data_IF_946789436622
#
_entry.id   IF_946789436622
#
_cell.length_a   1.000
_cell.length_b   1.000
_cell.length_c   1.000
_cell.angle_alpha   90.00
_cell.angle_beta   90.00
_cell.angle_gamma   90.00
#
_symmetry.space_group_name_H-M   'P 1'
#
loop_
_entity.id
_entity.type
_entity.pdbx_description
1 polymer ?
#
# COMPACT_ATOMS: atom_id res chain seq x y z
N UNK A 1 -13.12 19.03 -8.15
CA UNK A 1 -11.55 18.19 -7.65
C UNK A 1 -10.75 17.57 -8.73
N UNK A 2 -9.70 17.82 -9.28
CA UNK A 2 -8.93 17.35 -10.45
C UNK A 2 -8.71 15.98 -9.59
N UNK A 3 -8.69 15.36 -11.26
CA UNK A 3 -8.34 13.95 -11.08
C UNK A 3 -7.14 13.12 -11.05
N UNK A 4 -6.45 13.63 -9.64
CA UNK A 4 -4.92 13.99 -9.37
C UNK A 4 -4.47 12.37 -9.91
N UNK A 5 -4.75 11.16 -9.37
CA UNK A 5 -4.25 9.85 -9.82
C UNK A 5 -4.29 9.12 -10.98
N UNK A 6 -5.47 9.90 -12.07
CA UNK A 6 -5.24 9.76 -13.15
C UNK A 6 -4.22 10.24 -13.88
N UNK A 7 -4.45 11.66 -13.71
CA UNK A 7 -3.38 12.20 -14.23
C UNK A 7 -1.96 11.88 -14.14
N UNK A 8 -1.54 11.49 -12.91
CA UNK A 8 -0.01 10.86 -12.54
C UNK A 8 -0.11 9.80 -13.10
N UNK A 9 -1.18 9.11 -13.52
CA UNK A 9 -0.81 7.49 -14.04
C UNK A 9 -0.96 7.53 -14.97
N UNK A 10 -1.59 8.78 -16.06
CA UNK A 10 -0.79 8.94 -17.38
C UNK A 10 0.47 9.52 -17.82
N UNK A 11 1.07 9.98 -16.83
CA UNK A 11 2.21 10.62 -17.10
C UNK A 11 3.06 9.25 -16.90
N UNK A 12 2.88 8.53 -15.59
CA UNK A 12 3.43 7.36 -15.84
C UNK A 12 3.80 6.31 -16.81
N UNK A 13 2.58 6.29 -17.11
CA UNK A 13 2.36 5.20 -18.25
C UNK A 13 3.04 6.01 -19.65
N UNK A 14 3.23 7.32 -19.58
CA UNK A 14 3.49 8.31 -21.00
C UNK A 14 5.07 8.09 -20.76
N UNK A 15 5.86 8.41 -19.61
CA UNK A 15 6.78 9.26 -19.29
C UNK A 15 7.62 7.86 -18.95
N UNK A 16 7.51 7.24 -17.85
CA UNK A 16 8.11 6.05 -17.29
C UNK A 16 7.91 4.72 -18.34
N UNK A 17 6.92 4.12 -19.04
CA UNK A 17 6.97 3.55 -19.52
C UNK A 17 7.18 3.62 -20.94
N UNK A 18 6.96 5.01 -21.34
CA UNK A 18 7.21 5.45 -22.68
C UNK A 18 6.16 4.63 -23.82
N UNK A 19 5.47 4.43 -22.95
CA UNK A 19 4.15 4.08 -23.96
C UNK A 19 2.67 5.50 -24.12
N UNK A 20 2.03 5.43 -25.29
CA UNK A 20 0.99 6.39 -25.65
C UNK A 20 -0.18 6.14 -24.89
N UNK A 21 -0.34 6.65 -23.87
CA UNK A 21 -1.84 6.14 -23.18
C UNK A 21 -3.03 5.74 -24.27
N UNK A 22 -3.22 6.38 -24.84
CA UNK A 22 -4.51 6.49 -25.74
C UNK A 22 -4.76 4.96 -26.53
N UNK A 23 -3.42 5.05 -26.58
CA UNK A 23 -3.39 3.62 -27.69
C UNK A 23 -3.15 2.26 -26.56
N UNK A 24 -2.97 2.08 -25.41
CA UNK A 24 -3.05 1.44 -24.21
C UNK A 24 -4.66 1.10 -24.11
N UNK A 25 -4.97 -0.10 -23.96
CA UNK A 25 -6.07 -1.08 -23.93
C UNK A 25 -6.14 -0.95 -22.48
N UNK A 26 -7.88 -1.44 -21.95
CA UNK A 26 -8.50 -1.32 -20.62
C UNK A 26 -7.86 -2.38 -19.81
N UNK A 27 -7.42 -3.28 -20.47
CA UNK A 27 -6.67 -4.66 -19.42
C UNK A 27 -5.00 -3.95 -19.27
N UNK A 28 -4.46 -3.73 -20.12
CA UNK A 28 -2.88 -2.99 -19.96
C UNK A 28 -3.12 -2.06 -19.26
N UNK A 29 -3.91 -1.01 -19.53
CA UNK A 29 -4.29 -0.07 -18.50
C UNK A 29 -4.39 -0.18 -16.84
N UNK A 30 -5.18 -1.42 -16.77
CA UNK A 30 -5.05 -1.88 -14.98
C UNK A 30 -4.25 -2.78 -14.87
N UNK A 31 -3.22 -3.32 -15.40
CA UNK A 31 -2.17 -3.85 -14.85
C UNK A 31 -0.95 -2.39 -14.78
N UNK A 32 -1.00 -1.96 -15.39
CA UNK A 32 0.38 -0.68 -15.16
C UNK A 32 -0.50 0.13 -14.05
N UNK A 33 -1.87 0.17 -13.80
CA UNK A 33 -2.26 1.34 -12.57
C UNK A 33 -2.00 0.36 -11.62
N UNK A 34 -1.87 -1.05 -11.32
CA UNK A 34 -1.50 -1.86 -10.42
C UNK A 34 0.29 -1.28 -9.84
N UNK A 35 1.21 -1.69 -11.09
CA UNK A 35 2.46 -0.98 -11.10
C UNK A 35 3.05 0.31 -10.61
N UNK A 36 1.64 1.26 -10.97
CA UNK A 36 1.95 2.55 -10.57
C UNK A 36 1.80 3.20 -8.72
N UNK A 37 0.59 2.15 -8.84
CA UNK A 37 -0.25 2.50 -7.22
C UNK A 37 0.93 1.77 -6.26
N UNK A 38 1.87 -0.11 -6.29
CA UNK A 38 2.57 -0.47 -6.07
C UNK A 38 3.82 0.75 -5.81
N UNK A 39 4.61 1.48 -6.94
CA UNK A 39 5.15 1.59 -6.91
C UNK A 39 5.36 3.51 -6.43
N UNK A 40 4.58 4.23 -6.55
CA UNK A 40 4.42 5.71 -6.24
C UNK A 40 3.82 5.39 -5.12
N UNK A 41 3.30 5.35 -5.23
CA UNK A 41 2.12 5.17 -3.52
C UNK A 41 2.10 3.78 -2.93
N UNK A 42 2.26 2.78 -2.65
CA UNK A 42 2.24 1.78 -1.36
C UNK A 42 4.27 2.01 -0.86
N UNK A 43 4.78 1.93 -2.37
CA UNK A 43 6.54 2.06 -1.66
C UNK A 43 6.75 3.54 -1.28
N UNK A 44 5.69 4.70 -1.07
CA UNK A 44 5.97 5.73 -0.09
C UNK A 44 5.51 5.88 0.68
N UNK A 45 4.19 5.42 1.10
CA UNK A 45 3.50 5.17 2.40
C UNK A 45 4.26 4.26 3.40
N UNK A 46 4.46 2.93 2.88
CA UNK A 46 4.84 1.61 3.30
C UNK A 46 6.10 0.77 2.65
N UNK A 47 7.70 1.72 2.38
CA UNK A 47 8.20 1.05 2.05
C UNK A 47 8.56 -0.39 1.82
N UNK A 48 8.58 -0.98 3.43
CA UNK A 48 8.72 -2.60 3.58
C UNK A 48 8.00 -3.44 3.05
N UNK A 49 6.41 -3.08 2.28
CA UNK A 49 6.12 -4.16 1.51
C UNK A 49 5.99 -3.92 0.16
N UNK A 50 7.13 -3.63 -0.10
CA UNK A 50 7.39 -3.39 -1.86
C UNK A 50 8.87 -3.63 -2.40
N UNK A 51 9.16 -4.37 -3.09
CA UNK A 51 10.75 -5.05 -3.21
C UNK A 51 11.51 -3.24 -3.50
N UNK A 52 12.52 -2.92 -3.38
CA UNK A 52 13.40 -2.07 -3.18
C UNK A 52 14.25 -1.55 -5.18
N UNK A 53 14.63 -3.18 -5.67
CA UNK A 53 15.25 -2.68 -7.01
C UNK A 53 13.62 -2.99 -7.95
N UNK A 54 13.96 -2.32 -9.19
CA UNK A 54 13.02 -2.37 -10.34
C UNK A 54 12.45 -3.84 -10.74
N UNK A 55 14.02 -4.60 -10.73
CA UNK A 55 13.49 -5.91 -11.63
C UNK A 55 12.97 -6.77 -10.60
N UNK A 56 12.78 -7.07 -9.31
CA UNK A 56 11.61 -7.53 -8.18
C UNK A 56 10.79 -6.91 -8.42
N UNK A 57 10.36 -5.79 -8.14
CA UNK A 57 9.12 -4.82 -8.82
C UNK A 57 8.25 -5.43 -9.74
N UNK A 58 9.33 -5.70 -11.42
CA UNK A 58 8.80 -6.19 -12.19
C UNK A 58 8.41 -7.56 -12.22
N UNK A 59 8.54 -8.30 -11.40
CA UNK A 59 8.79 -9.69 -10.98
C UNK A 59 7.42 -9.88 -10.32
N UNK A 60 7.24 -8.67 -9.47
CA UNK A 60 6.18 -9.18 -8.36
C UNK A 60 4.85 -8.57 -9.70
N UNK A 61 4.47 -7.98 -10.72
CA UNK A 61 3.58 -8.26 -12.05
C UNK A 61 3.00 -9.36 -12.37
N UNK A 62 2.32 -9.76 -11.87
CA UNK A 62 1.51 -11.54 -12.26
C UNK A 62 0.32 -11.54 -13.15
N UNK A 63 0.11 -10.34 -13.50
CA UNK A 63 -1.05 -10.18 -14.56
C UNK A 63 -0.96 -11.33 -15.97
N UNK A 64 -1.75 -11.58 -16.08
CA UNK A 64 -2.24 -12.22 -17.41
C UNK A 64 -3.33 -13.71 -17.26
N UNK A 65 -3.58 -14.53 -18.54
CA UNK A 65 -4.27 -15.49 -18.26
C UNK A 65 -4.07 -16.50 -17.31
N UNK A 66 -4.92 -17.12 -16.15
CA UNK A 66 -5.03 -17.33 -15.19
C UNK A 66 -4.41 -16.76 -13.80
N UNK A 67 -4.46 -15.67 -13.81
CA UNK A 67 -3.72 -14.92 -12.66
C UNK A 67 -4.39 -14.93 -11.41
N UNK A 68 -5.54 -15.78 -11.24
CA UNK A 68 -5.96 -15.91 -10.03
C UNK A 68 -7.04 -14.35 -9.61
N UNK A 69 -6.95 -13.42 -10.55
CA UNK A 69 -7.27 -12.57 -10.36
C UNK A 69 -6.30 -11.40 -9.43
N UNK A 70 -4.91 -11.65 -9.66
CA UNK A 70 -4.40 -10.71 -8.79
C UNK A 70 -3.30 -10.22 -10.33
N UNK A 71 -3.04 -9.02 -10.25
CA UNK A 71 -2.42 -8.01 -11.14
C UNK A 71 -1.04 -7.94 -10.56
N UNK A 72 -0.57 -7.51 -9.50
CA UNK A 72 0.61 -7.75 -8.53
C UNK A 72 0.62 -8.51 -6.88
N UNK A 73 1.66 -9.26 -6.57
CA UNK A 73 1.93 -9.98 -5.70
C UNK A 73 3.24 -9.78 -5.62
N UNK A 74 3.59 -9.23 -4.34
CA UNK A 74 4.89 -9.20 -3.45
C UNK A 74 4.60 -10.14 -2.25
N UNK A 75 5.64 -10.32 -1.92
CA UNK A 75 5.95 -11.11 -0.46
C UNK A 75 7.22 -10.04 0.13
N UNK A 76 7.20 -9.47 1.49
CA UNK A 76 8.53 -9.26 2.13
C UNK A 76 7.96 -9.04 3.64
N UNK A 77 9.54 -9.72 3.56
CA UNK A 77 9.33 -10.38 5.54
C UNK A 77 8.08 -11.50 5.63
N UNK A 78 7.13 -11.13 6.50
CA UNK A 78 6.23 -11.80 6.73
C UNK A 78 4.76 -11.04 6.19
N UNK A 79 4.76 -10.25 5.49
CA UNK A 79 4.09 -9.74 4.41
C UNK A 79 3.56 -9.81 3.15
N UNK A 80 2.33 -10.47 3.07
CA UNK A 80 1.81 -10.76 1.34
C UNK A 80 1.24 -9.58 1.01
N UNK A 81 1.29 -8.61 -0.40
CA UNK A 81 0.67 -7.63 -0.59
C UNK A 81 -0.31 -8.28 -1.95
N UNK A 82 -1.02 -8.06 -2.00
CA UNK A 82 -1.73 -8.40 -3.22
C UNK A 82 -3.20 -7.59 -4.02
N UNK A 83 -2.42 -7.00 -5.56
CA UNK A 83 -2.85 -6.06 -5.77
C UNK A 83 -3.96 -6.41 -7.18
N UNK A 84 -5.86 -6.01 -6.53
CA UNK A 84 -5.55 -6.30 -8.51
C UNK A 84 -6.64 -4.57 -8.54
N UNK A 85 -6.35 -4.64 -10.02
CA UNK A 85 -6.27 -2.98 -10.32
C UNK A 85 -7.85 -3.28 -11.41
N UNK A 86 -8.87 -2.34 -11.45
CA UNK A 86 -9.44 -2.12 -12.64
C UNK A 86 -9.71 -1.01 -13.44
N UNK A 87 -8.89 -0.61 -14.46
CA UNK A 87 -9.24 0.84 -15.26
C UNK A 87 -10.34 0.97 -15.66
N UNK A 88 -11.47 1.64 -15.77
CA UNK A 88 -12.90 1.76 -16.50
C UNK A 88 -12.71 2.95 -17.02
N UNK A 89 -11.91 2.72 -18.32
CA UNK A 89 -12.10 4.01 -18.85
C UNK A 89 -13.72 4.61 -19.37
N UNK A 90 -14.53 3.79 -19.36
CA UNK A 90 -15.88 3.94 -20.14
C UNK A 90 -16.42 5.18 -18.77
N UNK A 91 -16.76 6.17 -19.61
CA UNK A 91 -17.65 7.58 -19.70
C UNK A 91 -18.15 7.35 -20.57
N UNK A 92 -19.60 6.08 -20.52
CA UNK A 92 -20.76 6.37 -21.33
C UNK A 92 -21.38 7.80 -21.18
N UNK A 93 -21.45 8.56 -21.85
CA UNK A 93 -22.18 10.27 -21.43
C UNK A 93 -22.22 10.51 -20.57
N UNK A 94 -21.16 10.99 -19.51
CA UNK A 94 -21.20 11.71 -18.41
C UNK A 94 -21.41 10.84 -17.17
N UNK A 95 -21.52 9.38 -17.44
CA UNK A 95 -21.40 8.80 -16.26
C UNK A 95 -20.21 7.89 -16.37
N UNK A 96 -19.89 7.88 -14.58
CA UNK A 96 -18.67 7.07 -14.37
C UNK A 96 -19.09 5.71 -14.02
N UNK A 97 -18.56 4.80 -15.19
CA UNK A 97 -18.69 3.51 -15.13
C UNK A 97 -18.99 2.67 -13.63
N UNK A 98 -19.72 1.92 -13.51
CA UNK A 98 -20.06 1.11 -12.44
C UNK A 98 -19.10 -0.18 -12.34
N UNK A 99 -18.47 -0.60 -10.92
CA UNK A 99 -17.12 -1.51 -11.58
C UNK A 99 -18.60 -2.86 -11.05
N UNK A 100 -17.80 -3.77 -11.68
CA UNK A 100 -18.62 -5.31 -11.78
C UNK A 100 -18.50 -5.63 -10.36
N UNK A 101 -19.50 -6.12 -9.77
CA UNK A 101 -19.07 -6.28 -8.46
C UNK A 101 -18.58 -8.17 -8.36
N UNK A 102 -18.97 -8.80 -9.25
CA UNK A 102 -18.56 -10.22 -9.74
C UNK A 102 -16.81 -10.31 -9.92
N UNK A 103 -16.40 -9.07 -9.96
CA UNK A 103 -14.76 -9.31 -10.29
C UNK A 103 -14.27 -8.96 -9.01
N UNK A 104 -14.90 -8.24 -7.68
CA UNK A 104 -14.42 -7.76 -6.82
C UNK A 104 -14.94 -9.02 -6.00
N UNK A 105 -15.90 -9.89 -6.03
CA UNK A 105 -16.26 -11.24 -5.33
C UNK A 105 -15.11 -12.26 -5.41
N UNK A 106 -14.59 -12.07 -7.06
CA UNK A 106 -13.50 -13.17 -7.32
C UNK A 106 -12.19 -12.78 -6.84
N UNK A 107 -12.10 -11.43 -6.54
CA UNK A 107 -10.53 -11.19 -5.76
C UNK A 107 -10.92 -11.31 -4.08
N UNK A 108 -12.34 -11.30 -3.61
CA UNK A 108 -12.12 -11.50 -2.80
C UNK A 108 -11.71 -12.67 -1.81
N UNK A 109 -11.90 -13.91 -2.75
CA UNK A 109 -11.79 -15.71 -2.85
C UNK A 109 -10.70 -15.87 -3.14
N UNK A 110 -9.70 -15.11 -3.69
CA UNK A 110 -8.08 -15.42 -3.84
C UNK A 110 -7.10 -16.05 -2.96
N UNK A 111 -7.48 -15.52 -1.60
CA UNK A 111 -6.53 -16.72 -0.86
C UNK A 111 -6.86 -17.94 -1.16
N UNK A 112 -8.34 -17.96 -1.20
CA UNK A 112 -8.91 -19.55 -1.19
C UNK A 112 -8.57 -20.20 -2.44
N UNK A 113 -8.35 -19.46 -3.61
CA UNK A 113 -7.57 -20.01 -4.56
C UNK A 113 -6.08 -20.31 -4.98
N UNK A 114 -5.12 -19.49 -4.03
CA UNK A 114 -4.23 -19.83 -3.70
C UNK A 114 -3.42 -20.66 -2.90
N UNK A 115 -4.28 -20.88 -2.20
CA UNK A 115 -4.35 -21.88 -0.76
C UNK A 115 -4.23 -23.21 -1.75
N UNK A 116 -5.78 -23.45 -1.92
CA UNK A 116 -6.29 -24.65 -2.76
C UNK A 116 -5.36 -25.25 -3.56
N UNK A 117 -4.43 -24.01 -4.57
CA UNK A 117 -3.38 -24.40 -5.29
C UNK A 117 -3.83 -25.02 -6.46
N UNK A 118 -2.64 -25.22 -7.21
CA UNK A 118 -2.99 -25.43 -8.70
C UNK A 118 -3.46 -26.56 -9.28
N UNK A 119 -3.55 -27.56 -8.60
CA UNK A 119 -4.26 -29.04 -8.63
C UNK A 119 -5.76 -28.93 -8.46
N UNK A 120 -6.18 -27.34 -8.27
CA UNK A 120 -8.09 -26.99 -8.33
C UNK A 120 -8.15 -25.93 -8.96
N UNK A 121 -7.05 -25.01 -9.14
CA UNK A 121 -7.24 -24.02 -10.13
C UNK A 121 -6.55 -23.71 -10.82
N UNK A 122 -6.63 -23.42 -12.03
CA UNK A 122 -5.26 -22.87 -13.20
C UNK A 122 -4.97 -21.47 -12.63
N UNK A 123 -3.54 -21.51 -12.79
CA UNK A 123 -2.51 -20.18 -12.34
C UNK A 123 -1.44 -20.24 -13.57
N UNK A 124 -1.14 -19.18 -13.88
CA UNK A 124 -0.18 -19.06 -14.54
C UNK A 124 1.48 -19.28 -13.80
N UNK A 125 2.57 -19.19 -14.52
CA UNK A 125 3.87 -19.93 -13.96
C UNK A 125 4.39 -18.45 -13.18
N UNK A 126 4.07 -17.70 -13.01
CA UNK A 126 4.23 -16.23 -12.10
C UNK A 126 3.21 -16.40 -10.99
N UNK A 127 2.28 -16.76 -11.16
CA UNK A 127 1.21 -17.37 -9.62
C UNK A 127 2.02 -17.97 -9.11
N UNK A 128 2.23 -19.34 -9.86
CA UNK A 128 2.91 -20.30 -8.90
C UNK A 128 4.01 -20.56 -8.46
N UNK A 129 4.89 -19.55 -8.80
CA UNK A 129 6.26 -18.85 -8.46
C UNK A 129 6.43 -17.99 -6.90
N UNK A 130 5.48 -17.10 -7.64
CA UNK A 130 4.87 -16.16 -5.86
C UNK A 130 4.26 -16.91 -4.84
N UNK A 131 3.28 -18.31 -5.14
CA UNK A 131 2.76 -18.33 -4.17
C UNK A 131 3.42 -19.47 -3.80
N UNK A 132 4.20 -20.44 -4.13
CA UNK A 132 5.48 -20.98 -3.65
C UNK A 132 6.31 -20.66 -2.07
N UNK A 133 6.44 -19.47 -2.52
CA UNK A 133 7.03 -18.43 -1.22
C UNK A 133 6.01 -18.00 -0.70
N UNK A 134 4.82 -18.22 -0.41
CA UNK A 134 4.17 -17.90 0.46
C UNK A 134 3.84 -18.86 1.84
N UNK A 135 4.19 -18.19 3.34
CA UNK A 135 4.37 -19.31 4.37
C UNK A 135 2.94 -18.91 4.61
N UNK A 136 1.76 -19.89 4.44
CA UNK A 136 0.46 -20.31 5.27
C UNK A 136 0.58 -20.06 6.69
N UNK A 137 0.87 -20.24 7.67
CA UNK A 137 1.07 -20.30 8.79
C UNK A 137 1.41 -18.96 9.45
N UNK A 138 2.40 -18.20 8.76
CA UNK A 138 3.32 -17.23 9.04
C UNK A 138 2.58 -15.66 8.77
N UNK A 139 2.66 -15.64 7.30
CA UNK A 139 2.35 -14.42 6.58
C UNK A 139 0.90 -14.00 7.07
N UNK A 140 1.07 -12.52 6.84
CA UNK A 140 0.03 -11.46 6.61
C UNK A 140 -0.45 -11.54 5.48
N UNK A 141 -1.74 -10.62 5.14
CA UNK A 141 -1.88 -10.89 3.98
C UNK A 141 -2.57 -9.30 3.90
N UNK A 142 -2.31 -8.23 2.81
CA UNK A 142 -3.04 -6.77 2.79
C UNK A 142 -3.59 -7.35 1.34
N UNK A 143 -5.17 -7.29 1.14
CA UNK A 143 -5.47 -7.35 0.08
C UNK A 143 -6.11 -6.11 -1.00
N UNK A 144 -5.17 -5.41 -1.75
CA UNK A 144 -6.09 -4.02 -2.37
C UNK A 144 -6.61 -4.25 -3.65
N UNK A 145 -8.25 -3.86 -3.40
CA UNK A 145 -8.80 -3.67 -4.85
C UNK A 145 -8.83 -2.25 -4.93
N UNK A 146 -7.89 -1.86 -6.12
CA UNK A 146 -8.46 -0.53 -6.78
C UNK A 146 -8.96 -0.49 -7.75
N UNK A 147 -9.69 0.83 -7.89
CA UNK A 147 -10.92 1.08 -9.37
C UNK A 147 -10.76 2.27 -9.45
N UNK A 148 -11.29 2.95 -10.69
CA UNK A 148 -11.22 3.90 -11.33
C UNK A 148 -12.57 4.10 -11.88
N UNK A 149 -13.59 3.21 -11.04
CA UNK A 149 -15.19 2.82 -11.44
C UNK A 149 -15.69 3.49 -10.19
N UNK A 150 -16.97 3.49 -10.27
CA UNK A 150 -17.95 4.09 -8.78
C UNK A 150 -17.82 2.62 -8.19
N UNK A 151 -17.53 2.28 -7.29
CA UNK A 151 -17.84 0.48 -6.93
C UNK A 151 -19.57 0.49 -6.75
N UNK A 152 -19.95 -0.83 -6.40
CA UNK A 152 -21.42 -1.32 -5.93
C UNK A 152 -21.30 -1.42 -5.15
N UNK A 153 -22.69 -0.45 -4.08
CA UNK A 153 -22.84 -0.86 -2.73
C UNK A 153 -22.65 -1.99 -2.26
N UNK A 154 -23.12 -3.38 -2.68
CA UNK A 154 -22.56 -4.34 -1.95
C UNK A 154 -21.50 -4.58 -1.68
N UNK A 155 -19.76 -3.98 -3.00
CA UNK A 155 -19.15 -4.37 -2.98
C UNK A 155 -18.60 -3.57 -1.78
N UNK A 156 -18.40 -1.66 -1.42
CA UNK A 156 -18.17 -1.07 -0.36
C UNK A 156 -18.94 -1.83 0.91
N UNK A 157 -20.25 -2.20 0.74
CA UNK A 157 -20.56 -3.43 2.44
C UNK A 157 -19.57 -4.52 2.68
N UNK A 158 -19.01 -5.37 1.77
CA UNK A 158 -18.36 -6.63 1.82
C UNK A 158 -16.82 -5.56 2.13
N UNK A 159 -16.09 -4.89 1.36
CA UNK A 159 -14.82 -4.23 1.96
C UNK A 159 -15.37 -3.86 3.36
N UNK A 160 -16.05 -3.28 3.86
CA UNK A 160 -16.22 -2.98 5.00
C UNK A 160 -16.35 -3.67 6.56
N UNK A 161 -17.27 -4.90 5.80
CA UNK A 161 -16.77 -5.98 6.80
C UNK A 161 -15.90 -6.70 6.94
N UNK A 162 -14.84 -6.19 5.94
CA UNK A 162 -13.60 -7.13 6.54
C UNK A 162 -13.87 -8.14 5.29
N UNK A 163 -12.73 -9.41 5.77
CA UNK A 163 -12.58 -10.35 4.52
C UNK A 163 -13.23 -10.88 4.78
N UNK A 164 -14.17 -11.26 3.73
CA UNK A 164 -15.08 -12.28 3.17
C UNK A 164 -14.55 -13.36 1.97
N UNK A 165 -14.76 -14.87 2.22
CA UNK A 165 -14.55 -15.63 2.99
C UNK A 165 -12.92 -16.55 3.18
N UNK A 166 -11.94 -15.82 4.17
CA UNK A 166 -11.46 -17.12 3.93
C UNK A 166 -11.94 -17.98 4.90
N UNK A 167 -12.72 -18.26 4.89
CA UNK A 167 -13.34 -19.72 5.99
C UNK A 167 -13.12 -20.73 6.19
N UNK A 168 -12.39 -21.13 4.99
CA UNK A 168 -11.93 -22.48 4.53
C UNK A 168 -10.57 -22.45 4.63
N UNK A 169 -9.43 -21.79 5.42
CA UNK A 169 -8.39 -21.38 5.64
C UNK A 169 -7.82 -21.24 6.96
N UNK A 170 -7.58 -22.31 8.25
CA UNK A 170 -7.83 -22.22 9.66
C UNK A 170 -6.53 -21.08 10.12
N UNK A 171 -6.83 -20.32 11.25
CA UNK A 171 -5.93 -19.26 11.25
C UNK A 171 -5.59 -18.11 10.71
N UNK A 172 -6.30 -17.90 9.26
CA UNK A 172 -6.26 -16.60 8.35
C UNK A 172 -6.60 -15.73 8.60
N UNK A 173 -7.97 -15.60 9.23
CA UNK A 173 -8.64 -14.26 9.42
C UNK A 173 -8.22 -13.19 10.27
N UNK A 174 -7.69 -13.72 11.16
CA UNK A 174 -7.06 -12.03 11.90
C UNK A 174 -5.18 -11.62 11.13
N UNK A 175 -5.07 -11.91 9.98
CA UNK A 175 -3.65 -11.76 9.42
C UNK A 175 -4.47 -11.43 8.08
N UNK A 176 -5.60 -11.26 7.93
CA UNK A 176 -5.97 -10.71 6.67
C UNK A 176 -6.87 -9.36 6.46
N UNK A 177 -6.33 -8.47 5.62
CA UNK A 177 -6.86 -6.95 5.57
C UNK A 177 -7.04 -6.83 3.67
N UNK A 178 -8.23 -6.33 3.55
CA UNK A 178 -8.94 -6.40 2.32
C UNK A 178 -9.38 -4.70 1.95
N UNK A 179 -8.73 -4.22 1.45
CA UNK A 179 -9.36 -2.85 0.84
C UNK A 179 -9.94 -2.69 -0.28
N UNK A 180 -10.88 -1.42 -0.56
CA UNK A 180 -11.15 -1.45 -2.16
C UNK A 180 -11.24 -0.09 -1.75
N UNK A 181 -10.36 0.27 -2.54
CA UNK A 181 -10.34 2.03 -3.12
C UNK A 181 -10.47 2.30 -4.34
N UNK A 182 -11.43 3.50 -4.16
CA UNK A 182 -11.75 4.35 -5.40
C UNK A 182 -11.29 5.18 -5.71
N UNK A 183 -11.96 5.73 -7.24
CA UNK A 183 -10.61 6.96 -7.22
C UNK A 183 -10.34 8.28 -6.16
N UNK A 184 -11.41 8.59 -5.09
CA UNK A 184 -11.46 9.23 -4.16
C UNK A 184 -10.59 8.77 -3.44
N UNK A 185 -10.52 7.57 -2.67
CA UNK A 185 -9.38 7.04 -1.96
C UNK A 185 -8.13 7.36 -2.61
N UNK A 186 -7.85 6.80 -3.90
CA UNK A 186 -6.78 6.84 -4.62
C UNK A 186 -6.00 8.41 -4.62
N UNK A 187 -6.93 9.35 -4.91
CA UNK A 187 -6.57 10.12 -4.82
C UNK A 187 -6.02 11.18 -3.38
N UNK A 188 -6.74 10.28 -2.36
CA UNK A 188 -6.26 10.91 -1.33
C UNK A 188 -4.80 10.15 -0.69
N UNK A 189 -4.71 8.64 -1.12
CA UNK A 189 -3.63 7.87 -1.20
C UNK A 189 -2.39 8.58 -1.57
N UNK A 190 -2.25 8.54 -3.24
CA UNK A 190 -1.51 9.22 -3.90
C UNK A 190 -0.97 10.64 -3.32
N UNK A 191 -1.67 11.85 -2.60
CA UNK A 191 -2.16 13.24 -1.80
C UNK A 191 -0.97 12.70 -0.73
N UNK A 192 -1.09 11.79 -0.07
CA UNK A 192 -0.41 11.23 1.17
C UNK A 192 0.89 10.93 0.92
N UNK A 193 1.16 10.10 -0.31
CA UNK A 193 2.31 9.65 -0.99
C UNK A 193 3.28 10.95 -1.29
N UNK A 194 2.78 12.01 -1.95
CA UNK A 194 3.60 13.10 -2.27
C UNK A 194 3.79 13.40 -1.26
N UNK A 195 3.15 13.72 -0.32
CA UNK A 195 3.91 14.65 1.14
C UNK A 195 4.93 13.86 1.50
N UNK A 196 4.65 12.51 1.88
CA UNK A 196 5.56 11.95 2.20
C UNK A 196 7.30 12.31 1.55
N UNK A 197 6.85 11.62 0.07
CA UNK A 197 8.23 12.12 -0.66
C UNK A 197 8.88 13.92 -0.71
N UNK A 198 7.85 14.82 -0.63
CA UNK A 198 7.87 16.44 -0.56
C UNK A 198 9.00 16.42 1.14
N UNK A 199 8.56 15.95 2.22
CA UNK A 199 8.13 15.42 3.53
C UNK A 199 10.09 14.97 3.45
N UNK A 200 10.51 14.05 2.78
CA UNK A 200 11.87 13.46 3.31
C UNK A 200 12.98 14.46 2.53
N UNK A 201 12.44 15.27 2.09
CA UNK A 201 13.43 16.43 2.56
C UNK A 201 13.82 17.16 3.53
N UNK A 202 13.19 17.15 4.40
CA UNK A 202 12.89 18.00 5.77
C UNK A 202 13.93 17.97 6.39
N UNK A 203 14.58 18.83 6.77
CA UNK A 203 15.97 19.17 7.58
C UNK A 203 15.42 19.73 8.92
N UNK A 204 15.49 19.01 10.20
CA UNK A 204 15.45 20.13 11.22
C UNK A 204 16.57 19.44 12.03
N UNK A 205 16.88 20.78 12.26
CA UNK A 205 17.50 20.92 13.53
C UNK A 205 17.36 20.89 15.12
N UNK A 206 17.96 20.11 15.52
CA UNK A 206 17.69 19.37 17.06
C UNK A 206 18.51 19.71 18.02
N UNK A 207 18.46 20.58 19.03
CA UNK A 207 19.23 21.19 20.20
C UNK A 207 18.80 20.15 21.42
N UNK A 208 19.84 19.42 21.92
CA UNK A 208 19.45 18.65 23.06
C UNK A 208 19.77 19.24 24.27
N UNK A 209 18.64 19.71 24.80
CA UNK A 209 19.15 20.19 26.39
C UNK A 209 19.63 19.99 27.21
N UNK A 210 20.73 20.50 27.66
CA UNK A 210 21.69 20.10 28.07
C UNK A 210 21.99 20.34 29.80
N UNK A 211 21.45 19.45 30.80
CA UNK A 211 22.34 19.66 32.19
C UNK A 211 23.46 19.69 32.49
N UNK A 212 23.72 20.37 33.58
CA UNK A 212 24.95 21.00 34.61
C UNK A 212 25.53 19.15 34.56
N UNK A 213 27.01 19.30 34.21
CA UNK A 213 27.92 18.30 33.98
C UNK A 213 27.47 16.92 33.29
N UNK A 214 26.62 17.04 32.44
CA UNK A 214 26.19 15.76 31.96
C UNK A 214 26.14 16.35 30.44
N UNK A 215 26.60 14.77 29.26
CA UNK A 215 26.96 15.74 27.91
C UNK A 215 24.89 15.37 27.53
N UNK A 216 24.76 16.54 26.22
CA UNK A 216 23.20 16.67 26.12
C UNK A 216 22.85 15.58 25.24
N UNK A 217 23.64 14.53 25.04
CA UNK A 217 23.35 13.43 24.55
C UNK A 217 23.91 11.97 24.63
N UNK A 218 23.62 11.28 24.55
CA UNK A 218 24.63 9.79 24.22
C UNK A 218 24.80 9.25 23.04
N UNK A 219 25.91 8.96 22.97
CA UNK A 219 25.99 8.03 21.09
C UNK A 219 25.97 6.44 21.37
N UNK A 220 25.40 6.40 20.25
CA UNK A 220 25.56 4.56 20.37
C UNK A 220 25.89 4.67 18.69
N UNK A 221 26.79 3.40 18.74
CA UNK A 221 27.38 2.98 17.61
C UNK A 221 26.59 1.29 17.27
N UNK A 222 25.80 0.87 16.34
CA UNK A 222 26.06 -0.30 16.01
C UNK A 222 26.98 -0.80 15.40
N UNK A 223 27.37 -2.38 14.96
CA UNK A 223 28.24 -3.55 14.66
C UNK A 223 28.04 -3.03 13.19
N UNK A 224 27.16 -2.29 12.60
CA UNK A 224 27.44 -2.22 10.93
C UNK A 224 27.67 -0.50 10.44
N UNK A 225 28.38 0.37 11.93
CA UNK A 225 29.02 1.88 12.10
C UNK A 225 27.26 2.98 12.02
N UNK A 226 26.57 2.55 12.41
CA UNK A 226 25.62 3.23 12.37
C UNK A 226 25.69 4.04 13.80
N UNK A 227 25.78 5.39 13.75
CA UNK A 227 25.60 6.25 14.56
C UNK A 227 23.70 6.44 15.46
N UNK A 228 23.10 6.36 16.01
CA UNK A 228 22.46 6.62 17.27
C UNK A 228 22.78 7.89 17.77
N UNK A 229 21.82 9.28 18.61
CA UNK A 229 22.02 9.88 19.46
C UNK A 229 20.49 9.63 20.17
N UNK A 230 20.93 9.53 21.48
CA UNK A 230 19.76 9.52 22.66
C UNK A 230 20.04 11.07 23.39
N UNK A 231 18.96 11.94 23.63
CA UNK A 231 18.65 13.14 24.36
C UNK A 231 17.55 13.72 25.04
N UNK A 232 17.39 14.36 25.66
CA UNK A 232 15.92 15.38 25.54
C UNK A 232 15.80 16.42 24.92
N UNK A 233 14.75 16.90 24.61
CA UNK A 233 14.45 18.22 23.90
C UNK A 233 13.49 19.06 24.62
N UNK A 234 13.12 19.61 24.31
CA UNK A 234 11.88 20.53 25.04
C UNK A 234 10.69 20.47 24.34
N UNK A 235 9.40 20.43 24.94
CA UNK A 235 8.12 20.28 24.04
C UNK A 235 8.17 21.00 23.20
N UNK A 236 8.51 22.95 23.62
CA UNK A 236 8.40 23.47 22.34
C UNK A 236 9.15 23.50 21.19
N UNK A 237 10.75 23.03 21.53
CA UNK A 237 11.43 22.28 20.32
C UNK A 237 10.77 21.62 19.57
N UNK A 238 10.13 20.53 20.20
CA UNK A 238 9.21 19.42 19.18
C UNK A 238 8.31 19.97 18.49
N UNK A 239 7.39 20.82 19.30
CA UNK A 239 6.47 22.02 18.92
C UNK A 239 6.68 23.13 17.42
N UNK A 240 7.89 23.49 17.49
CA UNK A 240 8.52 24.15 16.65
C UNK A 240 8.90 23.13 15.52
N UNK A 241 9.64 22.14 15.72
CA UNK A 241 9.76 21.33 14.64
C UNK A 241 8.65 20.62 14.13
N UNK A 242 7.78 20.80 14.65
CA UNK A 242 6.27 20.15 14.16
C UNK A 242 5.67 20.87 13.20
N UNK A 243 5.67 22.31 13.78
CA UNK A 243 4.69 23.14 13.16
C UNK A 243 5.08 23.93 11.43
N UNK A 244 6.71 23.53 11.95
CA UNK A 244 7.77 23.53 10.34
C UNK A 244 7.76 23.00 9.57
N UNK A 245 7.13 21.52 9.87
CA UNK A 245 7.92 20.52 8.79
C UNK A 245 6.26 19.11 9.02
N UNK A 246 5.22 19.61 9.96
CA UNK A 246 4.24 19.17 10.02
C UNK A 246 4.33 17.50 10.86
N UNK A 247 3.66 16.60 9.89
CA UNK A 247 3.96 15.49 10.33
C UNK A 247 4.91 14.47 9.28
N UNK A 248 6.03 15.21 8.79
CA UNK A 248 6.98 15.08 7.56
C UNK A 248 7.75 14.37 8.27
N UNK A 249 8.05 14.47 9.58
CA UNK A 249 9.53 14.31 10.51
C UNK A 249 9.11 13.41 10.97
N UNK A 250 7.87 12.80 11.24
CA UNK A 250 7.52 11.63 11.65
C UNK A 250 6.94 10.52 10.76
N UNK A 251 6.98 10.52 9.65
CA UNK A 251 6.48 9.82 8.58
C UNK A 251 7.18 8.65 8.23
N UNK A 252 8.73 9.06 8.80
CA UNK A 252 9.67 7.66 8.67
C UNK A 252 9.79 7.15 9.94
N UNK A 253 8.80 7.39 11.29
CA UNK A 253 8.35 7.28 12.49
C UNK A 253 7.65 5.37 12.52
N UNK A 254 7.91 3.93 12.59
CA UNK A 254 7.40 3.13 12.33
C UNK A 254 6.33 3.09 12.59
N UNK A 255 5.62 4.10 14.31
CA UNK A 255 4.95 4.27 15.00
C UNK A 255 3.71 5.05 14.41
N UNK A 256 4.23 5.88 13.60
CA UNK A 256 3.08 6.38 12.71
C UNK A 256 2.39 5.11 11.35
N UNK A 257 3.04 4.14 11.06
CA UNK A 257 2.59 2.99 10.61
C UNK A 257 1.40 2.34 10.91
N UNK A 258 1.53 2.58 12.31
CA UNK A 258 0.51 1.60 13.16
C UNK A 258 -0.53 2.29 13.51
N UNK A 259 -1.31 3.06 12.28
CA UNK A 259 -2.79 3.52 12.25
C UNK A 259 -3.66 3.20 12.91
N UNK A 260 -4.82 3.80 12.71
CA UNK A 260 -6.02 3.41 13.98
C UNK A 260 -6.48 2.29 14.20
N UNK A 261 -5.16 1.43 14.65
CA UNK A 261 -5.76 0.35 14.95
C UNK A 261 -6.63 -0.33 16.75
N UNK A 262 -7.16 -0.92 16.52
CA UNK A 262 -8.28 -1.10 17.67
C UNK A 262 -7.40 -0.74 19.10
N UNK A 263 -6.13 -0.78 19.64
CA UNK A 263 -5.66 -0.29 20.83
C UNK A 263 -5.55 0.98 20.64
N UNK A 264 -4.79 1.54 19.49
CA UNK A 264 -4.89 3.37 19.73
C UNK A 264 -6.19 3.48 19.73
N UNK A 265 -7.23 3.49 19.45
CA UNK A 265 -8.51 3.78 19.35
C UNK A 265 -9.36 3.93 20.95
N UNK A 266 -8.74 2.68 21.64
CA UNK A 266 -9.28 3.09 23.30
C UNK A 266 -8.37 3.96 23.92
N UNK A 267 -7.04 4.28 23.94
CA UNK A 267 -6.48 5.51 24.53
C UNK A 267 -7.36 7.02 24.25
N UNK A 268 -8.19 6.95 23.23
CA UNK A 268 -8.90 8.72 23.30
C UNK A 268 -10.16 8.34 23.87
N UNK A 269 -10.57 7.30 24.10
CA UNK A 269 -11.79 7.53 25.28
C UNK A 269 -11.54 7.52 27.18
N UNK A 270 -10.79 8.60 27.59
CA UNK A 270 -10.98 8.61 28.84
C UNK A 270 -10.86 10.54 29.09
N UNK A 271 -11.82 11.07 29.61
CA UNK A 271 -11.45 12.55 29.72
C UNK A 271 -11.00 13.10 30.63
#
# INVERSE_FOLDING_TARGET
>A
MKELFRDHFRDYVTSNLRLNFDSVNDVQRSKYMAMFYAEKVIRCLNPALIPTTEEELAACVVDGSDDCGVDFLSREGNTVLMLQAKFSGHKKAGKKGTEDPERFDYFCSVLTRLYAGPKKFKMNQKVKEARAEIDWDRDSFILHYITLAQPAQNSRNQARQGVHPVTDIPDLVDRVGLELLDEQELNKSLRDALSVKEESSATAKVLFSQDEGQPPWLRFEDSLGRVSYVGRISGSQIAEIFRANRSSIFSLNIRNYIGDNLTNRGSRRRP
#
